data_IF_998327999346
#
_entry.id   IF_998327999346
#
_cell.length_a   1.000
_cell.length_b   1.000
_cell.length_c   1.000
_cell.angle_alpha   90.00
_cell.angle_beta   90.00
_cell.angle_gamma   90.00
#
_symmetry.space_group_name_H-M   'P 1'
#
loop_
_entity.id
_entity.type
_entity.pdbx_description
1 polymer ?
#
# COMPACT_ATOMS: atom_id res chain seq x y z
N UNK A 1 6.20 25.48 5.84
CA UNK A 1 4.71 25.26 5.18
C UNK A 1 4.10 24.90 6.59
N UNK A 2 3.54 25.61 7.40
CA UNK A 2 2.81 24.55 8.33
C UNK A 2 1.62 23.77 7.89
N UNK A 3 1.32 22.57 8.30
CA UNK A 3 1.02 21.68 8.00
C UNK A 3 -0.99 21.94 8.61
N UNK A 4 -1.68 22.96 7.67
CA UNK A 4 -2.84 23.51 8.08
C UNK A 4 -3.38 21.78 7.84
N UNK A 5 -4.51 21.36 8.60
CA UNK A 5 -4.84 19.73 8.29
C UNK A 5 -6.32 20.61 7.17
N UNK A 6 -5.86 20.77 5.96
CA UNK A 6 -6.58 20.36 5.02
C UNK A 6 -8.02 19.38 4.92
N UNK A 7 -9.30 20.26 4.86
CA UNK A 7 -10.32 19.25 4.59
C UNK A 7 -9.78 18.10 3.41
N UNK A 8 -10.66 16.83 3.52
CA UNK A 8 -10.19 15.72 2.52
C UNK A 8 -10.53 16.45 0.91
N UNK A 9 -11.40 16.84 0.88
CA UNK A 9 -12.27 17.37 -0.65
C UNK A 9 -10.86 18.68 -1.02
N UNK A 10 -10.22 19.01 0.23
CA UNK A 10 -9.25 20.34 -0.44
C UNK A 10 -7.49 19.27 -0.67
N UNK A 11 -7.44 18.23 -0.21
CA UNK A 11 -6.37 17.42 -0.39
C UNK A 11 -6.31 17.02 -1.55
N UNK A 12 -7.58 15.85 -1.55
CA UNK A 12 -8.05 15.53 -3.10
C UNK A 12 -7.69 15.83 -4.22
N UNK A 13 -7.83 17.24 -4.44
CA UNK A 13 -7.58 18.85 -5.42
C UNK A 13 -6.14 18.96 -5.15
N UNK A 14 -5.66 19.39 -4.18
CA UNK A 14 -4.19 20.34 -4.14
C UNK A 14 -3.07 19.73 -3.23
N UNK A 15 -3.06 17.87 -2.45
CA UNK A 15 -2.64 17.84 -1.97
C UNK A 15 -1.07 17.40 -3.25
N UNK A 16 0.01 17.30 -3.20
CA UNK A 16 1.22 16.89 -4.19
C UNK A 16 1.62 17.94 -5.33
N UNK A 17 0.91 18.83 -5.09
CA UNK A 17 1.52 19.74 -5.92
C UNK A 17 2.67 20.76 -5.50
N UNK A 18 3.72 20.94 -6.81
CA UNK A 18 4.79 21.33 -6.62
C UNK A 18 4.70 22.86 -5.66
N UNK A 19 5.39 23.15 -4.80
CA UNK A 19 5.80 24.30 -4.74
C UNK A 19 7.34 25.06 -4.40
N UNK A 20 7.71 26.09 -5.16
CA UNK A 20 6.28 26.54 -5.89
C UNK A 20 6.03 25.98 -7.67
N UNK A 21 4.63 26.45 -7.17
CA UNK A 21 4.18 26.02 -9.40
C UNK A 21 5.44 26.15 -10.37
N UNK A 22 5.44 25.26 -11.35
CA UNK A 22 6.32 25.08 -12.19
C UNK A 22 5.92 26.21 -12.95
N UNK A 23 6.54 26.80 -13.66
CA UNK A 23 6.18 27.92 -14.33
C UNK A 23 4.77 29.29 -14.41
N UNK A 24 4.60 28.77 -12.84
CA UNK A 24 3.32 29.35 -12.51
C UNK A 24 2.05 28.11 -13.03
N UNK A 25 2.20 27.29 -13.15
CA UNK A 25 1.32 26.33 -14.01
C UNK A 25 0.15 26.13 -12.65
N UNK A 26 -1.26 26.00 -13.00
CA UNK A 26 -2.08 25.49 -11.94
C UNK A 26 -2.22 24.14 -11.60
N UNK A 27 -2.13 23.37 -12.50
CA UNK A 27 -2.18 21.64 -12.46
C UNK A 27 -0.89 21.61 -12.54
N UNK A 28 -0.54 20.05 -12.41
CA UNK A 28 0.85 19.51 -12.01
C UNK A 28 1.14 19.41 -13.62
N UNK A 29 2.31 20.21 -14.90
CA UNK A 29 2.08 19.53 -16.23
C UNK A 29 2.45 18.45 -16.35
N UNK A 30 2.33 17.70 -17.29
CA UNK A 30 2.64 15.87 -17.78
C UNK A 30 3.92 16.37 -18.44
N UNK A 31 4.87 15.80 -17.67
CA UNK A 31 6.33 15.40 -18.05
C UNK A 31 6.77 14.18 -18.54
N UNK A 32 6.76 14.34 -20.53
CA UNK A 32 6.76 12.85 -21.03
C UNK A 32 8.22 12.67 -21.27
N UNK A 33 9.28 13.21 -20.23
CA UNK A 33 10.78 13.02 -20.31
C UNK A 33 10.95 11.68 -19.94
N UNK A 34 11.73 11.01 -20.19
CA UNK A 34 12.39 9.56 -19.75
C UNK A 34 13.43 9.90 -18.75
N UNK A 35 14.06 10.47 -18.68
CA UNK A 35 15.31 11.13 -18.57
C UNK A 35 15.36 12.33 -18.46
N UNK A 36 16.01 13.35 -17.41
CA UNK A 36 16.56 14.37 -16.75
C UNK A 36 18.15 14.38 -16.63
N UNK A 37 18.06 15.96 -16.76
CA UNK A 37 19.42 16.71 -16.39
C UNK A 37 20.46 15.84 -15.38
N UNK A 38 21.69 15.47 -15.15
CA UNK A 38 22.25 15.28 -14.10
C UNK A 38 23.28 16.26 -13.53
N UNK A 39 23.03 16.45 -12.30
CA UNK A 39 22.64 17.83 -11.40
C UNK A 39 23.92 17.22 -10.61
N UNK A 40 24.86 16.42 -10.52
CA UNK A 40 26.06 15.68 -9.72
C UNK A 40 25.99 14.60 -8.53
N UNK A 41 24.60 13.72 -8.93
CA UNK A 41 24.23 12.98 -7.88
C UNK A 41 24.76 11.87 -8.30
N UNK A 42 25.32 11.22 -6.55
CA UNK A 42 26.31 10.28 -6.56
C UNK A 42 25.60 9.25 -6.32
N UNK A 43 24.43 9.27 -5.71
CA UNK A 43 23.30 7.92 -5.42
C UNK A 43 22.39 7.41 -6.43
N UNK A 44 22.49 6.52 -7.07
CA UNK A 44 21.36 6.20 -8.40
C UNK A 44 20.35 6.48 -7.84
N UNK A 45 19.66 6.16 -6.89
CA UNK A 45 18.65 6.29 -5.88
C UNK A 45 17.98 8.19 -6.29
N UNK A 46 18.78 9.01 -6.14
CA UNK A 46 18.92 10.19 -6.52
C UNK A 46 18.88 10.69 -7.58
N UNK A 47 18.94 9.68 -9.01
CA UNK A 47 18.75 9.95 -10.25
C UNK A 47 17.31 10.24 -10.42
N UNK A 48 17.12 10.95 -11.33
CA UNK A 48 15.89 10.97 -12.11
C UNK A 48 15.49 10.49 -13.04
N UNK A 49 15.01 9.69 -12.96
CA UNK A 49 14.43 8.39 -14.29
C UNK A 49 12.85 7.48 -14.45
N UNK A 50 12.57 7.95 -15.12
CA UNK A 50 11.22 6.99 -15.68
C UNK A 50 11.32 5.51 -14.71
N UNK A 51 11.97 5.05 -14.81
CA UNK A 51 12.04 3.57 -14.23
C UNK A 51 12.41 3.22 -12.64
N UNK A 52 13.00 4.72 -12.23
CA UNK A 52 13.01 4.70 -10.81
C UNK A 52 11.49 5.15 -9.92
N UNK A 53 10.64 5.44 -10.65
CA UNK A 53 9.16 6.00 -10.52
C UNK A 53 9.46 7.07 -9.48
N UNK A 54 10.28 7.64 -10.16
CA UNK A 54 10.67 9.59 -9.79
C UNK A 54 10.58 10.83 -10.49
N UNK A 55 9.81 10.74 -11.45
CA UNK A 55 9.25 11.73 -12.25
C UNK A 55 8.75 12.92 -11.58
N UNK A 56 8.79 13.94 -11.84
CA UNK A 56 7.82 14.94 -11.33
C UNK A 56 6.33 14.93 -11.43
N UNK A 57 5.73 13.89 -12.49
CA UNK A 57 4.57 13.59 -12.24
C UNK A 57 4.16 12.08 -10.88
N UNK A 58 5.14 11.26 -10.86
CA UNK A 58 5.19 10.36 -9.92
C UNK A 58 5.17 10.90 -8.78
N UNK A 59 6.78 11.65 -8.20
CA UNK A 59 6.67 12.82 -6.87
C UNK A 59 5.31 13.30 -7.08
N UNK A 60 4.69 14.05 -7.91
CA UNK A 60 3.26 14.37 -7.06
C UNK A 60 2.24 14.18 -6.73
N UNK A 61 2.49 12.30 -7.80
CA UNK A 61 0.40 11.59 -7.39
C UNK A 61 1.05 11.13 -6.05
N UNK A 62 2.40 10.26 -6.06
CA UNK A 62 3.22 9.84 -4.42
C UNK A 62 2.82 10.82 -3.10
N UNK A 63 2.86 12.04 -3.62
CA UNK A 63 2.42 12.97 -2.01
C UNK A 63 0.95 13.45 -1.92
N UNK A 64 0.30 12.85 -3.41
CA UNK A 64 -1.13 13.22 -3.16
C UNK A 64 -1.53 11.80 -2.61
N UNK A 65 -1.19 10.64 -2.76
CA UNK A 65 -1.91 9.61 -2.42
C UNK A 65 -2.00 9.46 -0.94
N UNK A 66 -0.44 9.51 -0.53
CA UNK A 66 0.27 9.83 1.15
C UNK A 66 -0.95 10.79 1.60
N UNK A 67 -1.23 12.11 1.49
CA UNK A 67 -2.19 12.90 2.02
C UNK A 67 -3.72 12.54 2.09
N UNK A 68 -4.15 11.97 1.13
CA UNK A 68 -5.42 11.50 1.55
C UNK A 68 -5.53 10.34 2.06
N UNK A 69 -4.34 9.22 2.13
CA UNK A 69 -4.36 8.15 2.85
C UNK A 69 -4.04 8.62 4.47
N UNK A 70 -3.19 9.74 4.42
CA UNK A 70 -3.05 10.15 5.92
C UNK A 70 -1.88 8.97 6.04
N UNK A 71 -1.15 8.86 5.13
CA UNK A 71 -0.46 8.23 5.47
C UNK A 71 1.69 8.94 5.03
N UNK A 72 2.92 8.43 5.53
CA UNK A 72 4.13 9.16 5.68
C UNK A 72 4.69 9.27 4.20
N UNK A 73 4.13 8.12 3.42
CA UNK A 73 4.35 7.91 1.74
C UNK A 73 3.62 6.97 1.26
N UNK A 74 3.58 7.03 -0.36
CA UNK A 74 2.80 6.30 -0.69
C UNK A 74 4.17 5.90 -2.23
N UNK A 75 3.72 4.71 -2.74
CA UNK A 75 4.44 4.01 -4.05
C UNK A 75 3.54 3.71 -4.61
N UNK A 76 3.07 4.26 -6.44
CA UNK A 76 2.33 4.13 -6.77
C UNK A 76 2.50 3.10 -8.25
N UNK A 77 1.92 2.01 -8.19
CA UNK A 77 2.70 0.92 -9.20
C UNK A 77 1.61 0.92 -10.42
N UNK A 78 1.61 0.04 -11.57
CA UNK A 78 1.08 0.00 -12.81
C UNK A 78 -0.40 -0.47 -12.33
N UNK A 79 -0.56 -1.96 -11.47
CA UNK A 79 -1.82 -2.03 -11.19
C UNK A 79 -2.24 -2.64 -9.49
N UNK A 80 -3.17 -2.94 -9.18
CA UNK A 80 -3.23 -3.51 -7.66
C UNK A 80 -2.63 -4.66 -7.74
N UNK A 81 -2.61 -5.63 -8.33
CA UNK A 81 -1.81 -7.04 -8.21
C UNK A 81 -0.27 -6.62 -8.10
N UNK A 82 -0.07 -5.32 -8.81
CA UNK A 82 1.28 -4.99 -8.71
C UNK A 82 1.76 -3.88 -6.95
N UNK A 83 0.83 -3.74 -6.80
CA UNK A 83 0.68 -2.98 -5.37
C UNK A 83 0.41 -4.34 -4.12
N UNK A 84 -0.25 -4.94 -4.66
CA UNK A 84 -0.25 -6.42 -3.42
C UNK A 84 1.14 -7.26 -3.51
N UNK A 85 1.76 -7.29 -4.84
CA UNK A 85 2.66 -8.64 -4.58
C UNK A 85 3.99 -8.05 -4.41
N UNK A 86 4.42 -6.37 -4.85
CA UNK A 86 5.29 -5.75 -4.52
C UNK A 86 5.75 -5.65 -2.94
N UNK A 87 4.92 -5.53 -1.92
CA UNK A 87 4.09 -4.94 -0.25
C UNK A 87 4.51 -6.47 -0.31
N UNK A 88 3.70 -7.13 -0.58
CA UNK A 88 3.94 -8.57 0.44
C UNK A 88 5.27 -9.14 0.49
N UNK A 89 5.69 -9.49 -0.86
CA UNK A 89 6.99 -9.37 -0.95
C UNK A 89 8.64 -8.60 -0.51
N UNK A 90 8.06 -7.55 -0.31
CA UNK A 90 8.92 -6.48 0.48
C UNK A 90 8.91 -6.92 2.35
N UNK A 91 8.23 -7.50 2.29
CA UNK A 91 7.95 -8.24 3.91
C UNK A 91 8.52 -9.23 4.12
N UNK A 92 8.07 -10.37 3.01
CA UNK A 92 8.52 -11.54 3.10
C UNK A 92 8.99 -12.04 2.86
N UNK A 93 9.61 -13.35 2.97
CA UNK A 93 10.57 -14.26 2.60
C UNK A 93 10.68 -15.46 2.85
N UNK A 94 11.40 -16.30 1.64
CA UNK A 94 11.15 -17.73 2.29
C UNK A 94 11.52 -17.72 3.77
N UNK A 95 10.85 -18.80 4.65
CA UNK A 95 10.47 -19.52 5.67
C UNK A 95 9.65 -18.28 7.12
N UNK A 96 9.05 -17.46 6.17
CA UNK A 96 8.30 -16.21 6.77
C UNK A 96 6.50 -17.10 6.62
N UNK A 97 5.46 -16.66 7.43
CA UNK A 97 4.25 -16.94 7.33
C UNK A 97 3.62 -15.49 7.78
N UNK A 98 2.21 -15.55 6.38
CA UNK A 98 1.07 -14.81 6.46
C UNK A 98 0.07 -15.66 7.09
N UNK A 99 -1.20 -14.26 7.75
CA UNK A 99 -1.89 -14.61 7.59
C UNK A 99 -2.81 -13.65 7.10
N UNK A 100 -3.68 -14.60 6.10
CA UNK A 100 -4.59 -13.91 4.90
C UNK A 100 -5.73 -14.11 5.43
N UNK A 101 -6.61 -12.91 5.11
CA UNK A 101 -8.17 -13.34 5.33
C UNK A 101 -8.79 -14.55 4.31
N UNK A 102 -9.71 -15.17 4.41
CA UNK A 102 -10.17 -16.59 3.93
C UNK A 102 -11.04 -16.02 2.55
N UNK A 103 -11.58 -14.56 2.72
CA UNK A 103 -12.38 -14.29 1.44
C UNK A 103 -11.84 -12.96 1.17
N UNK A 104 -11.06 -13.24 -0.21
CA UNK A 104 -10.12 -11.95 -1.10
C UNK A 104 -10.44 -11.88 -2.61
N UNK A 105 -10.48 -11.52 -3.07
CA UNK A 105 -9.88 -10.86 -4.36
C UNK A 105 -9.68 -12.08 -5.18
N UNK A 106 -10.15 -12.59 -6.11
CA UNK A 106 -9.86 -13.90 -6.71
C UNK A 106 -8.02 -14.21 -7.25
N UNK A 107 -7.61 -12.61 -7.93
CA UNK A 107 -6.55 -12.71 -8.23
C UNK A 107 -5.32 -12.51 -6.50
N UNK A 108 -5.82 -12.45 -5.75
CA UNK A 108 -4.73 -12.11 -4.86
C UNK A 108 -4.82 -13.40 -3.80
N UNK A 109 -6.21 -14.04 -3.95
CA UNK A 109 -6.53 -15.49 -3.33
C UNK A 109 -5.65 -16.51 -4.20
N UNK A 110 -5.88 -16.33 -5.38
CA UNK A 110 -4.81 -17.56 -6.27
C UNK A 110 -2.98 -16.72 -6.42
N UNK A 111 -2.85 -16.00 -6.02
CA UNK A 111 -1.27 -15.11 -5.83
C UNK A 111 -0.76 -15.71 -4.06
N UNK A 112 -1.95 -15.64 -2.83
CA UNK A 112 -1.53 -16.61 -1.75
C UNK A 112 -1.65 -17.34 -1.68
N UNK A 113 -2.36 -18.21 -2.47
CA UNK A 113 -2.85 -19.59 -2.11
C UNK A 113 -1.43 -20.45 -2.71
N UNK A 114 -1.25 -20.05 -3.74
CA UNK A 114 -0.36 -20.59 -5.20
C UNK A 114 0.82 -20.28 -5.27
N UNK A 115 1.10 -19.24 -5.11
CA UNK A 115 2.39 -18.20 -5.75
C UNK A 115 3.33 -18.07 -4.59
N UNK A 116 2.86 -17.74 -3.25
CA UNK A 116 3.29 -17.89 -2.16
C UNK A 116 4.38 -18.92 -1.78
N UNK A 117 3.85 -19.79 -1.47
CA UNK A 117 4.05 -21.30 -1.06
C UNK A 117 5.23 -21.54 -2.10
N UNK A 118 5.20 -21.60 -3.07
CA UNK A 118 6.44 -21.72 -4.51
C UNK A 118 7.53 -20.52 -4.12
N UNK A 119 7.56 -19.80 -3.34
CA UNK A 119 8.45 -18.83 -2.60
C UNK A 119 8.83 -19.34 -1.01
N UNK A 120 8.70 -20.35 -0.76
CA UNK A 120 8.58 -20.79 0.15
C UNK A 120 7.83 -20.16 1.30
N UNK A 121 6.76 -19.65 1.23
CA UNK A 121 6.48 -18.75 2.38
C UNK A 121 4.78 -18.95 2.87
N UNK A 122 5.10 -19.89 4.03
CA UNK A 122 4.02 -20.46 4.70
C UNK A 122 2.63 -19.45 4.88
N UNK A 123 1.56 -20.02 4.82
CA UNK A 123 -0.12 -19.21 4.68
C UNK A 123 -1.02 -19.64 5.63
N UNK A 124 -1.87 -19.30 6.09
CA UNK A 124 -2.82 -19.83 7.11
C UNK A 124 -4.17 -18.73 7.00
N UNK A 125 -5.19 -19.23 6.64
CA UNK A 125 -6.41 -18.20 6.11
C UNK A 125 -7.23 -18.36 8.40
N UNK A 126 -7.93 -17.21 8.14
CA UNK A 126 -8.67 -16.59 9.28
C UNK A 126 -9.81 -15.92 8.29
N UNK A 127 -10.76 -15.95 9.40
CA UNK A 127 -12.11 -15.00 9.13
C UNK A 127 -11.88 -13.39 10.01
N UNK A 128 -11.67 -12.35 9.08
CA UNK A 128 -11.58 -10.92 9.52
C UNK A 128 -12.60 -10.35 10.20
N UNK A 129 -13.70 -10.87 10.18
CA UNK A 129 -14.75 -10.43 10.70
C UNK A 129 -15.13 -11.03 11.93
N UNK A 130 -14.58 -12.63 12.45
CA UNK A 130 -14.37 -13.28 13.28
C UNK A 130 -13.32 -13.59 14.48
N UNK A 131 -12.58 -12.55 15.22
CA UNK A 131 -11.65 -12.83 15.95
C UNK A 131 -11.28 -14.15 16.79
N UNK A 132 -12.41 -15.24 16.93
CA UNK A 132 -12.42 -16.28 18.01
C UNK A 132 -11.23 -17.01 17.86
N UNK A 133 -10.74 -17.31 16.36
CA UNK A 133 -9.37 -18.47 16.46
C UNK A 133 -8.24 -17.69 15.88
N UNK A 134 -8.10 -16.30 15.95
CA UNK A 134 -6.96 -15.58 14.92
C UNK A 134 -5.40 -16.10 15.78
N UNK A 135 -5.45 -15.74 16.88
CA UNK A 135 -4.50 -16.42 18.06
C UNK A 135 -3.81 -17.73 17.97
N UNK A 136 -4.71 -18.52 17.53
CA UNK A 136 -4.41 -20.43 16.94
C UNK A 136 -3.69 -20.25 15.57
N UNK A 137 -3.69 -18.94 14.74
CA UNK A 137 -2.78 -18.97 13.47
C UNK A 137 -1.37 -18.29 13.54
N UNK A 138 -1.09 -17.83 14.66
CA UNK A 138 0.39 -17.03 15.19
C UNK A 138 1.58 -18.67 15.42
N UNK A 139 2.58 -18.25 14.35
CA UNK A 139 3.47 -19.27 14.34
C UNK A 139 5.04 -18.05 14.31
N UNK A 140 5.80 -18.85 15.19
CA UNK A 140 6.72 -18.75 15.67
C UNK A 140 7.44 -17.26 14.36
N UNK A 141 7.04 -17.49 13.26
CA UNK A 141 7.62 -16.85 12.22
C UNK A 141 7.02 -16.29 10.85
N UNK A 142 5.53 -15.84 12.06
CA UNK A 142 4.70 -15.26 11.46
C UNK A 142 5.38 -13.42 11.24
N UNK A 143 5.13 -13.13 10.85
CA UNK A 143 5.49 -12.02 10.37
C UNK A 143 4.00 -10.60 9.70
N UNK A 144 3.44 -11.25 8.83
CA UNK A 144 2.19 -10.27 8.22
C UNK A 144 0.51 -10.82 8.55
N UNK A 145 0.16 -9.88 8.62
CA UNK A 145 -1.58 -10.30 8.75
C UNK A 145 -2.08 -9.29 7.20
N UNK A 146 -2.60 -9.62 6.33
CA UNK A 146 -3.11 -9.38 5.15
C UNK A 146 -4.80 -9.63 5.06
N UNK A 147 -5.89 -8.10 5.30
CA UNK A 147 -7.07 -8.25 5.10
C UNK A 147 -7.22 -7.46 4.08
N UNK A 148 -9.07 -7.37 3.45
CA UNK A 148 -9.44 -6.53 2.69
C UNK A 148 -10.27 -5.42 3.60
N UNK A 149 -10.33 -4.32 3.52
CA UNK A 149 -11.68 -3.32 4.30
C UNK A 149 -13.01 -3.62 4.15
N UNK A 150 -13.19 -4.45 2.73
CA UNK A 150 -14.41 -4.99 2.32
C UNK A 150 -14.30 -6.42 1.37
N UNK A 151 -14.60 -7.46 1.89
CA UNK A 151 -14.33 -8.69 0.48
C UNK A 151 -14.75 -8.81 -0.67
N UNK A 152 -14.35 -9.26 -1.52
CA UNK A 152 -14.67 -9.57 -2.65
C UNK A 152 -14.59 -11.17 -3.08
N UNK A 153 -15.76 -11.71 -2.91
CA UNK A 153 -17.20 -11.27 -3.95
C UNK A 153 -18.01 -10.79 -2.17
N UNK A 154 -17.96 -10.98 -1.57
CA UNK A 154 -18.97 -11.46 -0.35
C UNK A 154 -19.40 -9.93 0.68
N UNK A 155 -18.70 -9.06 0.15
CA UNK A 155 -19.06 -7.45 0.56
C UNK A 155 -18.88 -7.48 2.14
N UNK A 156 -18.57 -8.42 2.77
CA UNK A 156 -18.50 -8.80 4.09
C UNK A 156 -17.13 -7.41 4.67
N UNK A 157 -17.37 -6.69 5.98
CA UNK A 157 -16.72 -5.98 6.85
C UNK A 157 -16.01 -6.35 7.54
N UNK A 158 -14.69 -6.25 7.41
CA UNK A 158 -13.48 -6.51 8.57
C UNK A 158 -13.79 -6.45 9.40
N UNK A 159 -13.39 -7.05 10.60
CA UNK A 159 -13.07 -5.81 11.95
C UNK A 159 -11.89 -5.75 12.45
N UNK A 160 -11.55 -4.14 11.27
CA UNK A 160 -10.32 -4.26 11.32
C UNK A 160 -9.66 -3.52 12.61
N UNK A 161 -10.38 -2.18 13.34
CA UNK A 161 -9.93 -2.39 14.22
C UNK A 161 -8.95 -3.15 15.28
N UNK A 162 -9.60 -4.84 15.67
CA UNK A 162 -9.57 -5.37 15.83
C UNK A 162 -8.32 -6.55 15.34
N UNK A 163 -8.08 -6.51 13.83
CA UNK A 163 -7.20 -6.71 13.07
C UNK A 163 -6.02 -6.20 13.36
N UNK A 164 -5.89 -4.39 13.70
CA UNK A 164 -4.98 -3.69 13.68
C UNK A 164 -4.31 -4.22 15.10
N UNK A 165 -5.39 -4.00 15.91
CA UNK A 165 -5.12 -4.53 17.61
C UNK A 165 -4.46 -5.76 17.60
N UNK A 166 -4.94 -6.94 16.93
CA UNK A 166 -4.26 -7.79 16.72
C UNK A 166 -2.80 -8.32 16.45
N UNK A 167 -2.76 -7.52 15.11
CA UNK A 167 -1.03 -7.19 14.60
C UNK A 167 -0.24 -6.22 15.92
N UNK A 168 -0.49 -5.24 16.52
CA UNK A 168 0.01 -4.77 16.98
C UNK A 168 0.44 -5.75 18.13
N UNK A 169 -0.55 -6.51 19.12
CA UNK A 169 0.05 -6.88 20.31
C UNK A 169 0.85 -8.28 19.77
N UNK A 170 0.82 -8.60 18.64
CA UNK A 170 1.59 -9.93 18.09
C UNK A 170 3.00 -9.26 17.54
N UNK A 171 3.44 -8.20 17.38
CA UNK A 171 4.38 -7.49 16.84
C UNK A 171 4.13 -8.10 15.20
N UNK A 172 3.45 -8.23 14.68
CA UNK A 172 2.45 -7.99 12.94
C UNK A 172 2.63 -6.73 12.65
N UNK A 173 3.08 -7.11 10.89
CA UNK A 173 2.43 -5.75 10.30
C UNK A 173 1.09 -5.92 9.69
N UNK A 174 0.22 -4.90 9.75
CA UNK A 174 -0.92 -5.09 9.48
C UNK A 174 -0.93 -4.82 7.84
N UNK A 175 -1.36 -5.20 6.88
CA UNK A 175 -1.61 -4.72 5.36
C UNK A 175 -2.93 -5.03 5.07
N UNK A 176 -3.80 -3.93 4.60
CA UNK A 176 -4.76 -3.48 4.70
C UNK A 176 -5.12 -3.03 2.97
N UNK A 177 -6.06 -3.99 2.35
CA UNK A 177 -6.43 -3.82 0.66
C UNK A 177 -7.68 -2.89 0.84
N UNK A 178 -7.49 -1.78 0.68
CA UNK A 178 -8.89 -0.79 0.77
C UNK A 178 -9.40 -0.01 -0.44
N UNK A 179 -9.55 -1.30 -1.58
CA UNK A 179 -9.53 -1.12 -3.28
C UNK A 179 -11.20 -0.54 -2.80
N UNK A 180 -12.04 -1.29 -2.29
CA UNK A 180 -13.72 -0.87 -2.17
C UNK A 180 -13.57 0.26 -1.25
N UNK A 181 -13.34 0.19 -0.16
CA UNK A 181 -13.52 1.41 0.45
C UNK A 181 -13.00 2.71 0.19
N UNK A 182 -12.14 2.70 -0.34
CA UNK A 182 -11.00 3.62 -0.94
C UNK A 182 -10.72 5.02 0.54
N UNK A 183 -9.90 5.86 0.00
CA UNK A 183 -9.62 7.25 1.29
C UNK A 183 -11.06 7.61 1.47
N UNK A 184 -11.81 7.67 1.12
CA UNK A 184 -12.41 8.34 1.18
C UNK A 184 -13.83 7.84 2.32
N UNK A 185 -13.75 6.09 2.42
CA UNK A 185 -14.79 5.90 3.57
C UNK A 185 -13.84 4.98 4.66
N UNK A 186 -12.46 5.12 4.27
CA UNK A 186 -11.70 4.39 5.18
C UNK A 186 -10.09 4.91 5.80
#
# INVERSE_FOLDING_TARGET
MDKKKHAFNTKVIHAGEPDPRIEGAVNVPIFQSSTFEFEGQTDYNALKYIRLNNTPNHIALHKKIAAIEGGEKALVTSSGMSAITTTLLTFLKNGDHLIANNTLYGGTADYIKNDLPDYGIEVDFIDSADPTNWEEKIKPNTKVVYVETITNPLMVIGALDKIVAFAHKNNLISMIDNTLASPALF
#
